data_IF_134386335505
#
_entry.id   IF_134386335505
#
_cell.length_a   1.000
_cell.length_b   1.000
_cell.length_c   1.000
_cell.angle_alpha   90.00
_cell.angle_beta   90.00
_cell.angle_gamma   90.00
#
_symmetry.space_group_name_H-M   'P 1'
#
loop_
_entity.id
_entity.type
_entity.pdbx_description
1 polymer ?
#
# COMPACT_ATOMS: atom_id res chain seq x y z
N UNK A 1 -43.97 8.96 2.30
CA UNK A 1 -43.65 10.59 2.07
C UNK A 1 -42.79 11.21 0.87
N UNK A 2 -41.84 9.94 0.66
CA UNK A 2 -40.58 10.47 -0.02
C UNK A 2 -41.15 10.11 -1.70
N UNK A 3 -42.19 9.43 -1.75
CA UNK A 3 -42.61 8.87 -3.21
C UNK A 3 -43.59 9.81 -3.97
N UNK A 4 -44.33 10.86 -2.59
CA UNK A 4 -44.87 11.99 -3.47
C UNK A 4 -43.61 13.36 -4.11
N UNK A 5 -42.92 13.65 -3.08
CA UNK A 5 -41.66 14.32 -3.54
C UNK A 5 -41.40 14.30 -5.07
N UNK A 6 -40.99 12.89 -5.19
CA UNK A 6 -40.55 12.54 -7.01
C UNK A 6 -41.42 12.76 -7.72
N UNK A 7 -42.86 12.99 -7.86
CA UNK A 7 -43.77 13.26 -8.68
C UNK A 7 -43.50 14.64 -9.10
N UNK A 8 -43.20 15.66 -8.69
CA UNK A 8 -42.73 16.56 -8.79
C UNK A 8 -41.95 17.79 -9.48
N UNK A 9 -40.94 16.70 -9.14
CA UNK A 9 -39.36 16.88 -9.37
C UNK A 9 -39.37 16.71 -11.18
N UNK A 10 -38.34 17.83 -11.77
CA UNK A 10 -38.08 18.12 -13.01
C UNK A 10 -37.00 16.93 -13.19
N UNK A 11 -36.77 16.16 -14.83
CA UNK A 11 -36.24 15.21 -15.23
C UNK A 11 -34.83 15.29 -14.82
N UNK A 12 -34.46 16.69 -14.74
CA UNK A 12 -32.77 16.91 -14.12
C UNK A 12 -32.90 16.68 -12.77
N UNK A 13 -33.77 16.89 -11.96
CA UNK A 13 -33.79 17.34 -10.07
C UNK A 13 -33.74 15.42 -9.83
N UNK A 14 -34.28 14.36 -10.59
CA UNK A 14 -34.09 13.15 -10.82
C UNK A 14 -33.19 11.95 -11.26
N UNK A 15 -32.38 12.92 -12.35
CA UNK A 15 -30.89 13.17 -12.46
C UNK A 15 -29.81 13.34 -11.64
N UNK A 16 -29.93 14.29 -10.88
CA UNK A 16 -29.06 15.01 -9.89
C UNK A 16 -29.38 13.78 -8.53
N UNK A 17 -30.32 13.61 -8.42
CA UNK A 17 -30.46 12.93 -6.63
C UNK A 17 -29.80 11.31 -7.19
N UNK A 18 -30.00 10.90 -8.01
CA UNK A 18 -30.07 9.24 -8.61
C UNK A 18 -28.49 9.27 -8.67
N UNK A 19 -27.70 10.31 -9.42
CA UNK A 19 -26.17 10.39 -9.18
C UNK A 19 -26.06 10.68 -7.83
N UNK A 20 -26.12 11.52 -6.80
CA UNK A 20 -25.69 11.91 -5.49
C UNK A 20 -25.90 10.73 -4.57
N UNK A 21 -26.93 9.61 -4.67
CA UNK A 21 -27.21 8.13 -4.09
C UNK A 21 -25.73 7.49 -4.55
N UNK A 22 -25.86 7.37 -6.14
CA UNK A 22 -24.76 6.36 -6.35
C UNK A 22 -23.14 7.20 -5.91
N UNK A 23 -23.27 8.23 -5.40
CA UNK A 23 -21.90 9.01 -5.18
C UNK A 23 -21.82 8.44 -3.26
N UNK A 24 -23.27 9.02 -2.94
CA UNK A 24 -23.24 8.20 -1.47
C UNK A 24 -23.26 6.71 -1.38
N UNK A 25 -23.63 6.03 -1.86
CA UNK A 25 -23.20 4.28 -2.14
C UNK A 25 -22.04 3.55 -2.95
N UNK A 26 -21.45 4.99 -3.44
CA UNK A 26 -19.84 4.44 -3.40
C UNK A 26 -18.91 5.03 -2.36
N UNK A 27 -18.96 5.96 -1.44
CA UNK A 27 -18.51 6.97 -1.08
C UNK A 27 -18.64 5.77 0.55
N UNK A 28 -19.62 4.90 0.88
CA UNK A 28 -19.79 4.04 1.83
C UNK A 28 -18.86 2.99 1.45
N UNK A 29 -19.32 2.37 0.16
CA UNK A 29 -18.08 1.22 0.19
C UNK A 29 -16.71 1.57 0.35
N UNK A 30 -16.16 2.46 -0.05
CA UNK A 30 -14.94 3.06 0.22
C UNK A 30 -14.43 2.93 1.77
N UNK A 31 -15.41 3.65 2.67
CA UNK A 31 -15.29 3.47 4.15
C UNK A 31 -15.10 2.03 4.52
N UNK A 32 -16.02 0.51 4.22
CA UNK A 32 -15.69 -0.12 4.46
C UNK A 32 -14.93 -1.13 3.73
N UNK A 33 -14.46 -1.14 2.45
CA UNK A 33 -13.34 -1.60 1.58
C UNK A 33 -11.63 -1.45 2.61
N UNK A 34 -11.73 -0.05 2.57
CA UNK A 34 -10.46 0.34 3.19
C UNK A 34 -9.92 -0.17 4.21
N UNK A 35 -10.94 -0.58 5.48
CA UNK A 35 -10.24 -1.29 6.69
C UNK A 35 -10.44 -2.53 6.05
N UNK A 36 -11.02 -2.95 5.49
CA UNK A 36 -10.99 -4.73 5.25
C UNK A 36 -9.36 -4.94 4.21
N UNK A 37 -9.03 -3.99 3.46
CA UNK A 37 -7.99 -4.03 2.85
C UNK A 37 -6.59 -4.04 3.26
N UNK A 38 -7.06 -2.70 4.66
CA UNK A 38 -5.73 -2.55 5.56
C UNK A 38 -5.54 -3.68 6.28
N UNK A 39 -6.24 -4.78 6.54
CA UNK A 39 -6.43 -5.89 7.55
C UNK A 39 -5.68 -6.92 6.47
N UNK A 40 -6.85 -6.93 5.61
CA UNK A 40 -6.24 -8.13 4.57
C UNK A 40 -4.07 -8.26 4.26
N UNK A 41 -4.26 -6.77 4.08
CA UNK A 41 -2.84 -6.57 3.54
C UNK A 41 -1.34 -6.89 4.76
N UNK A 42 -1.80 -6.33 5.91
CA UNK A 42 -1.26 -7.15 7.36
C UNK A 42 -0.97 -8.26 7.25
N UNK A 43 -1.95 -9.11 6.97
CA UNK A 43 -2.33 -10.45 7.08
C UNK A 43 -1.60 -11.50 5.97
N UNK A 44 -1.56 -10.52 4.72
CA UNK A 44 -0.25 -11.23 3.88
C UNK A 44 1.01 -10.94 3.97
N UNK A 45 1.63 -11.97 4.58
CA UNK A 45 3.26 -11.88 4.75
C UNK A 45 3.76 -12.66 3.65
N UNK A 46 4.69 -12.03 3.01
CA UNK A 46 5.61 -12.72 2.45
C UNK A 46 6.81 -13.04 2.50
N UNK A 47 7.94 -14.15 2.21
CA UNK A 47 9.26 -14.05 2.20
C UNK A 47 10.14 -13.99 0.97
N UNK A 48 11.23 -13.10 1.08
CA UNK A 48 11.64 -12.99 -0.31
C UNK A 48 13.10 -13.07 0.11
N UNK A 49 13.99 -14.12 -0.60
CA UNK A 49 15.47 -14.40 -0.43
C UNK A 49 15.96 -13.72 -1.82
N UNK A 50 17.41 -12.83 -2.05
CA UNK A 50 17.49 -12.65 -2.84
C UNK A 50 18.75 -11.68 -2.63
N UNK A 51 19.37 -11.19 -3.31
CA UNK A 51 20.88 -10.60 -3.71
C UNK A 51 20.60 -9.29 -3.89
N UNK A 52 20.44 -7.83 -3.24
CA UNK A 52 20.37 -6.27 -3.22
C UNK A 52 21.05 -6.04 -4.57
N UNK A 53 20.29 -5.67 -5.48
CA UNK A 53 21.07 -5.15 -6.71
C UNK A 53 20.76 -3.64 -7.06
N UNK A 54 19.54 -3.18 -6.05
CA UNK A 54 19.30 -1.47 -6.32
C UNK A 54 19.10 -1.16 -4.83
N UNK A 55 19.38 0.19 -4.69
CA UNK A 55 19.14 1.03 -3.65
C UNK A 55 18.51 2.69 -3.76
N UNK A 56 17.58 3.02 -3.67
CA UNK A 56 16.83 4.38 -3.94
C UNK A 56 15.69 4.77 -2.92
N UNK A 57 15.75 6.46 -3.30
CA UNK A 57 15.02 6.98 -2.81
C UNK A 57 14.31 8.03 -3.26
N UNK A 58 12.68 7.71 -3.58
CA UNK A 58 11.91 8.49 -3.79
C UNK A 58 11.48 9.71 -3.21
N UNK A 59 11.91 10.45 -3.29
CA UNK A 59 11.36 11.87 -2.84
C UNK A 59 9.48 11.98 -3.26
N UNK A 60 8.55 12.34 -2.62
CA UNK A 60 7.53 12.52 -3.17
C UNK A 60 6.97 13.66 -1.75
N UNK A 61 6.94 14.61 -2.85
CA UNK A 61 6.88 16.35 -1.63
C UNK A 61 8.00 16.59 -0.66
N UNK A 62 7.55 15.83 0.41
CA UNK A 62 7.84 16.03 2.04
C UNK A 62 8.04 14.86 2.83
N UNK A 63 7.94 13.66 1.92
CA UNK A 63 8.33 12.49 2.60
C UNK A 63 9.18 11.76 1.66
N UNK A 64 10.61 11.10 1.89
CA UNK A 64 11.31 10.48 1.51
C UNK A 64 10.98 8.85 1.81
N UNK A 65 10.80 8.33 0.26
CA UNK A 65 10.20 6.60 0.84
C UNK A 65 11.44 6.20 0.33
N UNK A 66 11.53 5.49 0.78
CA UNK A 66 13.02 3.93 0.11
C UNK A 66 12.57 2.73 -0.04
N UNK A 67 13.54 2.54 -1.22
CA UNK A 67 13.40 1.66 -1.61
C UNK A 67 14.57 0.25 -1.75
N UNK A 68 14.27 -0.73 -1.90
CA UNK A 68 15.53 -2.18 -2.23
C UNK A 68 14.93 -2.86 -3.39
N UNK A 69 15.98 -3.28 -4.37
CA UNK A 69 15.22 -3.86 -5.37
C UNK A 69 15.81 -4.95 -5.61
N UNK A 70 15.60 -6.09 -5.58
CA UNK A 70 16.68 -7.90 -5.11
C UNK A 70 16.54 -8.14 -6.67
N UNK A 71 17.61 -8.82 -6.57
CA UNK A 71 18.09 -10.03 -7.69
C UNK A 71 16.68 -10.78 -9.07
N UNK A 72 15.40 -11.30 -8.07
CA UNK A 72 14.64 -11.31 -9.11
C UNK A 72 13.70 -10.11 -9.23
N UNK A 73 13.87 -8.85 -9.45
CA UNK A 73 13.67 -7.60 -9.56
C UNK A 73 12.09 -7.10 -8.83
N UNK A 74 12.14 -7.85 -7.76
CA UNK A 74 11.10 -7.53 -6.91
C UNK A 74 11.71 -6.03 -6.61
N UNK A 75 10.82 -5.42 -6.78
CA UNK A 75 11.15 -3.93 -5.73
C UNK A 75 9.88 -4.02 -4.49
N UNK A 76 10.81 -3.57 -3.28
CA UNK A 76 10.09 -3.63 -1.79
C UNK A 76 10.67 -2.41 -1.27
N UNK A 77 9.44 -1.77 -0.97
CA UNK A 77 9.11 0.01 -0.59
C UNK A 77 9.43 -0.88 1.58
N UNK A 78 10.62 0.08 1.46
CA UNK A 78 11.04 0.33 3.37
C UNK A 78 10.31 1.55 3.65
N UNK A 79 9.29 1.68 4.07
CA UNK A 79 8.78 2.32 5.54
C UNK A 79 7.77 1.92 6.57
N UNK A 80 7.79 3.45 6.91
CA UNK A 80 7.78 2.84 8.92
C UNK A 80 6.19 2.16 8.58
N UNK A 81 6.03 1.22 9.51
CA UNK A 81 4.60 0.10 9.71
C UNK A 81 3.81 1.08 10.89
N UNK A 82 3.16 1.42 10.86
CA UNK A 82 2.55 2.09 12.40
C UNK A 82 1.94 1.13 13.10
N UNK A 83 1.20 0.21 12.56
CA UNK A 83 0.31 -0.93 13.31
C UNK A 83 1.58 -2.18 14.39
N UNK A 84 2.68 -1.96 13.51
CA UNK A 84 3.64 -3.27 13.41
C UNK A 84 4.70 -2.54 14.17
N UNK A 85 4.73 -1.16 14.66
CA UNK A 85 5.86 -0.41 15.79
C UNK A 85 7.00 -0.24 14.82
N UNK A 86 6.73 -0.79 13.29
CA UNK A 86 8.08 -0.33 12.74
C UNK A 86 8.52 1.32 12.37
N UNK A 87 9.26 1.70 13.27
CA UNK A 87 10.31 3.44 12.48
C UNK A 87 11.64 3.28 11.92
N UNK A 88 11.81 1.99 12.25
CA UNK A 88 13.18 2.06 12.06
C UNK A 88 13.83 2.00 10.61
N UNK A 89 12.84 2.62 9.58
CA UNK A 89 13.00 2.67 7.89
C UNK A 89 14.80 2.87 7.42
N UNK A 90 14.70 4.23 8.38
CA UNK A 90 16.46 4.87 7.88
C UNK A 90 17.36 4.35 7.89
N UNK A 91 17.76 3.41 9.18
CA UNK A 91 18.57 2.74 10.30
C UNK A 91 17.98 1.45 9.35
N UNK A 92 17.04 1.13 8.40
CA UNK A 92 17.49 -0.56 7.74
C UNK A 92 17.74 0.16 6.31
N UNK A 93 17.46 1.18 5.87
CA UNK A 93 18.58 1.56 4.81
C UNK A 93 19.85 1.82 4.64
N UNK A 94 20.22 2.53 5.81
CA UNK A 94 21.33 2.88 5.70
C UNK A 94 22.15 1.32 5.83
N UNK A 95 21.94 0.38 6.85
CA UNK A 95 22.76 -0.53 7.42
C UNK A 95 22.46 -1.94 5.58
N UNK A 96 21.60 -1.61 5.19
CA UNK A 96 21.94 -2.60 3.72
C UNK A 96 22.80 -1.84 2.76
N UNK A 97 22.84 -2.90 2.09
CA UNK A 97 24.22 -2.44 1.04
C UNK A 97 24.06 -3.13 -0.46
N UNK A 98 23.79 -2.76 -1.18
CA UNK A 98 24.32 -3.53 -2.88
C UNK A 98 25.01 -4.58 -2.70
N UNK A 99 24.30 -5.84 -3.49
CA UNK A 99 25.59 -6.95 -2.95
C UNK A 99 25.24 -7.65 -1.80
N UNK A 100 24.21 -7.27 -0.77
CA UNK A 100 23.65 -8.24 0.38
C UNK A 100 22.90 -9.42 -0.03
N UNK A 101 23.69 -10.37 0.99
CA UNK A 101 22.04 -11.34 0.43
C UNK A 101 21.40 -11.02 1.80
N UNK A 102 20.04 -11.18 1.38
CA UNK A 102 19.32 -10.85 2.48
C UNK A 102 17.71 -11.89 2.69
N UNK A 103 17.25 -11.81 3.31
CA UNK A 103 16.19 -12.63 3.80
C UNK A 103 14.86 -11.38 4.33
N UNK A 104 14.16 -10.95 3.17
CA UNK A 104 13.20 -10.00 3.29
C UNK A 104 11.89 -10.48 3.73
N UNK A 105 11.02 -9.81 4.95
CA UNK A 105 9.78 -10.14 5.15
C UNK A 105 9.14 -8.98 5.04
N UNK A 106 7.58 -9.21 4.29
CA UNK A 106 6.94 -8.13 3.29
C UNK A 106 5.87 -8.03 4.16
N UNK A 107 4.84 -7.00 4.22
CA UNK A 107 3.55 -7.43 4.24
C UNK A 107 2.76 -6.60 2.99
N UNK A 108 1.55 -6.96 2.80
CA UNK A 108 0.99 -6.08 1.44
C UNK A 108 0.88 -6.76 0.30
N UNK A 109 0.07 -6.67 -0.68
CA UNK A 109 0.13 -6.69 -2.31
C UNK A 109 1.15 -6.08 -3.21
N UNK A 110 1.25 -6.62 -3.87
CA UNK A 110 1.75 -5.76 -5.33
C UNK A 110 0.99 -5.45 -6.22
N UNK A 111 0.86 -4.57 -6.33
CA UNK A 111 -0.89 -4.02 -7.55
C UNK A 111 0.41 -2.60 -8.32
N UNK A 112 0.71 -3.12 -9.24
CA UNK A 112 1.18 -2.76 -10.74
C UNK A 112 0.37 -1.64 -10.79
N UNK A 113 -0.87 -1.30 -11.58
CA UNK A 113 -1.56 -0.46 -11.58
C UNK A 113 -1.99 0.96 -10.86
N UNK A 114 -1.71 -0.01 -9.65
CA UNK A 114 -2.05 1.57 -8.63
C UNK A 114 -0.86 1.92 -8.09
N UNK A 115 0.62 1.44 -8.56
CA UNK A 115 1.99 1.27 -7.65
C UNK A 115 1.84 1.24 -6.36
N UNK A 116 1.50 -0.26 -6.09
CA UNK A 116 1.66 -0.39 -4.51
C UNK A 116 3.00 -1.01 -4.17
N UNK A 117 3.69 -1.52 -3.72
CA UNK A 117 4.96 -2.10 -3.30
C UNK A 117 4.30 -3.03 -1.55
N UNK A 118 4.63 -4.45 -1.68
CA UNK A 118 4.70 -4.67 -0.49
C UNK A 118 5.81 -3.90 0.39
N UNK A 119 5.64 -3.75 1.74
CA UNK A 119 6.28 -3.09 2.30
C UNK A 119 7.04 -4.08 2.99
N UNK A 120 7.92 -4.37 3.40
CA UNK A 120 9.28 -4.38 4.54
C UNK A 120 9.38 -4.22 5.94
N UNK A 121 9.05 -5.43 6.27
CA UNK A 121 8.47 -5.33 7.89
C UNK A 121 9.91 -5.98 8.78
N UNK A 122 11.08 -6.87 7.97
CA UNK A 122 12.30 -7.67 9.05
C UNK A 122 12.92 -8.22 7.58
N UNK A 123 14.23 -7.89 7.61
CA UNK A 123 15.35 -8.02 6.82
C UNK A 123 16.30 -8.76 7.44
N UNK A 124 17.03 -9.71 7.11
CA UNK A 124 17.97 -10.28 8.11
C UNK A 124 19.27 -10.44 6.67
N UNK A 125 20.71 -10.04 7.15
CA UNK A 125 21.33 -10.85 6.21
C UNK A 125 21.59 -11.81 6.17
N UNK A 126 21.75 -13.03 5.42
CA UNK A 126 21.83 -14.16 5.38
C UNK A 126 23.21 -14.38 4.54
N UNK A 127 24.46 -13.70 5.15
CA UNK A 127 25.39 -13.99 5.52
C UNK A 127 26.06 -15.86 5.20
N UNK A 128 26.49 -16.36 4.24
CA UNK A 128 27.42 -17.45 4.17
C UNK A 128 28.42 -17.25 4.90
N UNK A 129 27.97 -17.92 6.49
CA UNK A 129 29.24 -18.54 7.18
C UNK A 129 30.55 -19.25 6.17
#
# INVERSE_FOLDING_TARGET
>A
MMIKKLKNMDWFDIFIVGILRLFGVIALMLVVISPIYTVASYQNKEVHQGTITDKYNKRQDKEDKFYIVLDNKQVIENSDLLLKKKFDSADIQAKLKIGDKVEVKTIGYRIHFLNLYPVLYEVKKVDKK
#
